data_IF_811345721978
#
_entry.id   IF_811345721978
#
_cell.length_a   1.000
_cell.length_b   1.000
_cell.length_c   1.000
_cell.angle_alpha   90.00
_cell.angle_beta   90.00
_cell.angle_gamma   90.00
#
_symmetry.space_group_name_H-M   'P 1'
#
loop_
_entity.id
_entity.type
_entity.pdbx_description
1 polymer ?
#
# COMPACT_ATOMS: atom_id res chain seq x y z
N UNK A 1 6.58 -6.27 3.43
CA UNK A 1 5.49 -7.10 2.64
C UNK A 1 4.92 -8.62 2.43
N UNK A 2 4.62 -9.73 3.13
CA UNK A 2 4.91 -10.88 3.05
C UNK A 2 3.55 -10.96 1.81
N UNK A 3 3.84 -11.48 0.93
CA UNK A 3 3.27 -11.97 -0.47
C UNK A 3 2.32 -13.72 0.82
N UNK A 4 1.04 -13.55 0.23
CA UNK A 4 0.70 -14.82 0.91
C UNK A 4 -0.40 -15.53 -0.04
N UNK A 5 -0.51 -16.72 -0.27
CA UNK A 5 -1.40 -17.01 -0.98
C UNK A 5 -2.89 -17.42 -0.67
N UNK A 6 -3.87 -17.00 -0.73
CA UNK A 6 -5.11 -16.82 0.10
C UNK A 6 -6.23 -18.73 -0.79
N UNK A 7 -6.83 -19.40 0.03
CA UNK A 7 -7.47 -20.76 -0.37
C UNK A 7 -8.25 -20.53 -1.50
N UNK A 8 -8.76 -19.34 -1.95
CA UNK A 8 -9.93 -18.74 -3.18
C UNK A 8 -8.50 -19.17 -4.76
N UNK A 9 -7.35 -19.37 -4.01
CA UNK A 9 -6.27 -18.66 -5.54
C UNK A 9 -5.61 -17.32 -5.70
N UNK A 10 -6.47 -16.39 -4.82
CA UNK A 10 -5.77 -15.10 -5.13
C UNK A 10 -4.77 -14.80 -4.10
N UNK A 11 -3.74 -13.90 -4.67
CA UNK A 11 -2.55 -13.26 -3.86
C UNK A 11 -2.94 -12.19 -3.32
N UNK A 12 -2.23 -12.22 -1.31
CA UNK A 12 -2.67 -11.21 -0.43
C UNK A 12 -0.87 -11.00 -0.19
N UNK A 13 -0.85 -9.75 -0.39
CA UNK A 13 0.11 -9.23 -0.54
C UNK A 13 0.14 -8.10 1.24
N UNK A 14 0.21 -8.85 2.47
CA UNK A 14 -0.05 -8.54 3.72
C UNK A 14 0.87 -7.89 4.16
N UNK A 15 1.19 -6.29 4.53
CA UNK A 15 2.27 -5.95 5.67
C UNK A 15 2.27 -6.22 7.17
N UNK A 16 2.50 -6.82 7.76
CA UNK A 16 2.52 -6.98 9.16
C UNK A 16 1.94 -5.52 10.19
N UNK A 17 0.75 -5.37 10.17
CA UNK A 17 0.33 -4.65 11.34
C UNK A 17 1.02 -4.90 12.76
N UNK A 18 1.56 -4.18 12.91
CA UNK A 18 1.68 -4.18 14.57
C UNK A 18 0.25 -3.86 15.40
N UNK A 19 -0.14 -4.42 16.48
CA UNK A 19 -1.71 -3.26 16.78
C UNK A 19 -1.37 -1.72 16.60
N UNK A 20 -2.43 -1.15 16.51
CA UNK A 20 -2.42 0.44 16.27
C UNK A 20 -2.48 1.34 18.18
N UNK A 21 -2.00 1.98 18.88
CA UNK A 21 -1.77 2.51 20.22
C UNK A 21 -3.03 2.57 20.41
N UNK A 22 -3.41 1.99 21.81
CA UNK A 22 -5.22 2.19 22.32
C UNK A 22 -5.63 3.49 22.80
N UNK A 23 -4.85 4.88 22.26
CA UNK A 23 -5.36 5.71 22.66
C UNK A 23 -5.61 7.08 21.34
N UNK A 24 -6.81 6.69 21.46
CA UNK A 24 -7.70 7.14 20.40
C UNK A 24 -8.23 8.54 20.72
N UNK A 25 -7.08 9.61 19.75
CA UNK A 25 -8.02 10.78 19.68
C UNK A 25 -8.79 10.58 18.24
N UNK A 26 -10.20 11.28 18.20
CA UNK A 26 -11.01 10.91 17.04
C UNK A 26 -10.62 11.14 15.78
N UNK A 27 -9.81 11.49 15.55
CA UNK A 27 -9.08 11.36 13.70
C UNK A 27 -9.14 10.00 13.51
N UNK A 28 -9.78 10.05 12.25
CA UNK A 28 -9.74 9.03 11.88
C UNK A 28 -8.48 8.71 10.98
N UNK A 29 -7.74 7.64 10.83
CA UNK A 29 -6.59 7.57 9.74
C UNK A 29 -6.73 7.64 8.35
N UNK A 30 -5.82 8.46 7.83
CA UNK A 30 -6.27 8.91 6.02
C UNK A 30 -6.09 7.44 5.48
N UNK A 31 -7.00 6.93 4.48
CA UNK A 31 -7.38 5.60 3.86
C UNK A 31 -6.75 6.36 2.43
N UNK A 32 -6.18 5.67 1.23
CA UNK A 32 -5.90 5.99 0.23
C UNK A 32 -6.34 4.43 -0.78
N UNK A 33 -7.26 3.84 -1.87
CA UNK A 33 -7.21 3.28 -2.57
C UNK A 33 -7.34 3.50 -3.69
N UNK A 34 -6.07 2.12 -4.65
CA UNK A 34 -6.03 2.79 -5.92
C UNK A 34 -6.70 1.09 -6.21
N UNK A 35 -7.20 1.13 -7.48
CA UNK A 35 -7.93 0.27 -8.22
C UNK A 35 -7.44 0.27 -9.77
N UNK A 36 -6.45 -0.66 -10.54
CA UNK A 36 -5.85 -0.65 -11.64
C UNK A 36 -5.59 -2.21 -12.16
N UNK A 37 -5.98 -1.71 -13.17
CA UNK A 37 -5.65 -3.25 -14.16
C UNK A 37 -4.39 -2.99 -14.79
N UNK A 38 -3.45 -2.61 -14.28
CA UNK A 38 -1.87 -2.37 -14.40
C UNK A 38 -1.17 -1.39 -16.32
N UNK A 39 -2.82 -0.81 -16.87
CA UNK A 39 -2.81 0.28 -17.70
C UNK A 39 -1.76 1.45 -16.75
N UNK A 40 -2.17 1.77 -16.21
CA UNK A 40 -1.35 3.02 -15.87
C UNK A 40 0.22 3.01 -15.13
N UNK A 41 1.26 3.94 -15.58
CA UNK A 41 2.19 3.55 -14.68
C UNK A 41 2.55 3.44 -13.89
N UNK A 42 3.23 2.47 -13.29
CA UNK A 42 3.47 2.25 -11.81
C UNK A 42 4.19 3.28 -10.87
N UNK A 43 5.00 3.74 -11.38
CA UNK A 43 5.35 5.35 -10.95
C UNK A 43 4.57 6.12 -10.52
N UNK A 44 2.93 6.35 -11.00
CA UNK A 44 1.70 7.35 -10.97
C UNK A 44 1.15 6.39 -9.08
N UNK A 45 0.64 5.13 -9.54
CA UNK A 45 0.25 4.74 -9.21
C UNK A 45 1.04 4.48 -7.32
N UNK A 46 2.11 4.59 -7.47
CA UNK A 46 3.49 4.65 -6.77
C UNK A 46 3.01 5.50 -5.64
N UNK A 47 2.67 6.91 -6.51
CA UNK A 47 3.18 8.33 -6.08
C UNK A 47 1.50 8.78 -5.80
N UNK A 48 0.58 7.93 -6.07
CA UNK A 48 -0.54 8.16 -5.52
C UNK A 48 -0.81 7.46 -3.65
N UNK A 49 -0.38 6.30 -3.65
CA UNK A 49 -0.14 5.50 -2.35
C UNK A 49 0.49 6.19 -1.12
N UNK A 50 1.79 6.68 -1.82
CA UNK A 50 2.37 7.92 -0.98
C UNK A 50 1.78 9.23 -0.30
N UNK A 51 1.05 9.22 -1.21
CA UNK A 51 0.70 10.84 -1.47
C UNK A 51 0.35 11.34 0.57
N UNK A 52 -1.07 10.44 0.62
CA UNK A 52 -1.27 10.41 2.22
C UNK A 52 -0.06 9.52 3.45
N UNK A 53 0.44 8.81 3.14
CA UNK A 53 1.60 8.01 3.48
C UNK A 53 2.45 9.09 4.65
N UNK A 54 2.91 9.91 3.71
CA UNK A 54 4.04 10.83 3.46
C UNK A 54 3.36 12.07 5.17
N UNK A 55 2.20 12.45 5.35
CA UNK A 55 1.54 13.09 5.91
C UNK A 55 0.99 11.95 7.82
N UNK A 56 1.09 10.99 7.49
CA UNK A 56 0.33 10.18 8.86
C UNK A 56 0.89 8.84 8.94
N UNK A 57 1.44 8.46 9.60
CA UNK A 57 2.24 7.21 9.86
C UNK A 57 1.07 6.23 10.01
N UNK A 58 0.20 6.54 10.68
CA UNK A 58 -1.31 5.68 10.51
C UNK A 58 -2.15 5.65 9.04
N UNK A 59 -1.69 6.06 8.07
CA UNK A 59 -2.11 5.98 6.66
C UNK A 59 -2.41 4.98 5.90
N UNK A 60 -3.43 4.43 5.01
CA UNK A 60 -3.35 3.40 5.10
C UNK A 60 -3.41 3.26 3.21
N UNK A 61 -2.12 3.22 2.50
CA UNK A 61 -2.46 2.73 1.65
C UNK A 61 -2.61 1.73 1.10
N UNK A 62 -3.31 1.48 0.02
CA UNK A 62 -4.32 0.04 -0.40
C UNK A 62 -4.17 0.49 -2.03
N UNK A 63 -3.46 -0.72 -2.67
CA UNK A 63 -3.54 -1.05 -4.31
C UNK A 63 -4.83 -2.54 -4.03
N UNK A 64 -5.45 -2.34 -5.22
CA UNK A 64 -6.03 -3.72 -5.56
C UNK A 64 -5.59 -3.59 -7.10
N UNK A 65 -5.55 -4.90 -7.65
CA UNK A 65 -4.67 -4.93 -9.07
C UNK A 65 -5.51 -6.31 -9.59
N UNK A 66 -5.37 -7.06 -10.26
CA UNK A 66 -5.78 -8.32 -11.45
C UNK A 66 -4.53 -8.48 -12.11
N UNK A 67 -3.11 -7.74 -11.40
CA UNK A 67 -1.73 -8.82 -12.07
C UNK A 67 -0.35 -8.50 -11.42
N UNK A 68 -0.36 -9.84 -10.35
CA UNK A 68 0.56 -10.33 -9.77
C UNK A 68 2.34 -9.36 -9.99
N UNK A 69 2.26 -9.20 -11.16
CA UNK A 69 3.50 -8.47 -12.11
C UNK A 69 3.47 -7.04 -11.63
N UNK A 70 1.96 -6.63 -11.45
CA UNK A 70 1.91 -4.75 -11.60
C UNK A 70 1.82 -4.62 -10.43
N UNK A 71 1.52 -5.49 -9.59
CA UNK A 71 1.73 -5.36 -8.05
C UNK A 71 3.49 -5.53 -7.71
N UNK A 72 3.81 -6.18 -7.76
CA UNK A 72 5.61 -6.04 -7.65
C UNK A 72 6.21 -5.07 -8.26
N UNK A 73 5.81 -4.97 -9.53
CA UNK A 73 5.96 -3.27 -9.59
C UNK A 73 6.28 -2.27 -9.53
N UNK A 74 4.94 -1.91 -8.73
CA UNK A 74 4.31 -0.70 -7.93
C UNK A 74 5.20 -0.72 -6.82
N UNK A 75 5.35 -2.03 -6.40
CA UNK A 75 6.21 -2.17 -4.79
C UNK A 75 7.21 -1.65 -5.16
N UNK A 76 7.95 -2.38 -6.27
CA UNK A 76 9.71 -1.68 -6.58
C UNK A 76 9.61 -0.22 -6.41
N UNK A 77 8.36 0.33 -7.09
CA UNK A 77 8.48 1.72 -7.86
C UNK A 77 8.20 2.75 -5.76
N UNK A 78 7.38 2.18 -5.21
CA UNK A 78 7.15 2.75 -3.79
C UNK A 78 8.58 2.81 -3.24
N UNK A 79 9.27 1.34 -3.14
CA UNK A 79 10.39 1.06 -2.07
C UNK A 79 11.75 2.11 -2.69
N UNK A 80 11.42 2.87 -4.05
CA UNK A 80 12.59 3.35 -5.31
C UNK A 80 12.01 4.95 -4.23
N UNK A 81 10.84 5.21 -4.28
CA UNK A 81 10.44 6.83 -3.56
C UNK A 81 10.28 7.03 -2.73
N UNK A 82 10.62 5.87 -1.50
CA UNK A 82 10.39 6.05 0.24
C UNK A 82 11.94 6.85 -0.21
N UNK A 83 12.91 6.26 -0.52
CA UNK A 83 14.71 6.63 -0.55
C UNK A 83 14.58 7.53 -0.17
N UNK A 84 13.53 8.72 -1.24
CA UNK A 84 13.85 9.94 -1.72
C UNK A 84 13.50 10.67 -1.39
N UNK A 85 12.14 10.35 -0.16
CA UNK A 85 10.95 11.60 0.34
C UNK A 85 11.98 11.76 1.84
N UNK A 86 11.26 13.77 1.58
CA UNK A 86 11.70 14.20 2.53
C UNK A 86 11.41 13.48 4.40
N UNK A 87 9.36 13.50 4.13
CA UNK A 87 9.10 13.33 5.52
C UNK A 87 9.11 11.39 5.23
N UNK A 88 10.40 10.70 4.44
CA UNK A 88 10.49 9.04 4.40
C UNK A 88 10.10 8.48 5.63
N UNK A 89 10.48 8.85 7.36
CA UNK A 89 10.29 8.43 8.49
C UNK A 89 8.51 8.14 8.66
N UNK A 90 7.99 9.05 8.26
CA UNK A 90 6.46 8.81 8.34
C UNK A 90 5.62 7.77 7.35
N UNK A 91 6.31 7.72 6.15
CA UNK A 91 6.08 7.41 4.78
C UNK A 91 6.01 5.80 4.81
N UNK A 92 7.80 5.55 5.17
CA UNK A 92 7.95 3.98 5.77
C UNK A 92 6.83 3.45 6.92
N UNK A 93 6.63 3.99 8.06
CA UNK A 93 6.07 3.70 9.31
C UNK A 93 4.25 3.49 8.08
N UNK A 94 3.49 4.32 7.63
CA UNK A 94 2.65 3.81 7.10
C UNK A 94 2.49 2.99 6.46
N UNK A 95 3.74 2.82 5.40
CA UNK A 95 3.40 1.57 4.39
C UNK A 95 3.62 0.36 5.13
N UNK A 96 4.92 0.17 6.02
CA UNK A 96 5.26 -0.74 6.52
C UNK A 96 4.49 -1.40 7.39
N UNK A 97 3.49 -0.61 8.28
CA UNK A 97 2.51 -1.20 9.28
C UNK A 97 1.02 -1.37 8.50
N UNK A 98 0.60 0.01 7.63
CA UNK A 98 -0.83 -0.30 7.12
C UNK A 98 -0.96 -0.48 5.82
N UNK A 99 0.38 -0.43 4.69
CA UNK A 99 0.51 -0.53 3.83
C UNK A 99 -0.37 -1.64 3.41
N UNK A 100 -0.84 -2.47 1.85
CA UNK A 100 -1.93 -3.58 1.57
C UNK A 100 -1.91 -3.24 -0.11
N UNK A 101 -1.41 -4.68 -0.25
CA UNK A 101 -2.06 -5.13 -2.28
C UNK A 101 -2.79 -6.14 -1.96
N UNK A 102 -3.65 -6.11 -2.68
CA UNK A 102 -4.37 -7.16 -3.31
C UNK A 102 -4.44 -7.64 -4.62
N UNK A 103 -4.04 -8.75 -4.66
CA UNK A 103 -4.14 -9.55 -6.29
C UNK A 103 -5.89 -10.34 -6.49
N UNK A 104 -6.52 -10.05 -7.28
CA UNK A 104 -7.74 -10.31 -7.58
C UNK A 104 -7.76 -10.88 -8.87
N UNK A 105 -9.01 -11.85 -9.17
CA UNK A 105 -8.89 -12.76 -10.48
C UNK A 105 -9.69 -11.71 -11.67
N UNK A 106 -10.69 -10.75 -10.93
CA UNK A 106 -11.13 -9.90 -11.79
C UNK A 106 -11.26 -8.65 -11.15
N UNK A 107 -11.26 -7.48 -11.64
CA UNK A 107 -12.04 -6.21 -11.43
C UNK A 107 -13.89 -6.01 -11.73
N UNK A 108 -14.30 -6.67 -11.99
CA UNK A 108 -15.57 -6.71 -12.47
C UNK A 108 -16.46 -6.28 -11.27
#
# INVERSE_FOLDING_TARGET
MILSLLPNGSMRLTACCGEPPLNRSNSRPSEVLVISDGSAPTKWIASNLLAQAKHDEMAIPILVTNSTQFAEEVNREVSKKLKNLQERNIAVKAVRNCGRMFVVDTLQ
#
